data_IF_303927522356
#
_entry.id   IF_303927522356
#
_cell.length_a   1.000
_cell.length_b   1.000
_cell.length_c   1.000
_cell.angle_alpha   90.00
_cell.angle_beta   90.00
_cell.angle_gamma   90.00
#
_symmetry.space_group_name_H-M   'P 1'
#
loop_
_entity.id
_entity.type
_entity.pdbx_description
1 polymer ?
#
# COMPACT_ATOMS: atom_id res chain seq x y z
N UNK A 1 -16.11 -5.01 21.51
CA UNK A 1 -16.17 -5.87 20.27
C UNK A 1 -15.90 -6.88 21.62
N UNK A 2 -17.36 -8.15 22.01
CA UNK A 2 -17.36 -8.63 22.56
C UNK A 2 -16.51 -10.34 22.42
N UNK A 3 -15.55 -10.45 23.19
CA UNK A 3 -14.81 -11.91 23.02
C UNK A 3 -15.41 -13.22 23.47
N UNK A 4 -16.07 -13.23 22.08
CA UNK A 4 -17.16 -15.23 22.18
C UNK A 4 -15.90 -15.89 22.28
N UNK A 5 -15.90 -16.07 23.64
CA UNK A 5 -15.59 -17.40 24.04
C UNK A 5 -15.68 -18.51 23.05
N UNK A 6 -14.78 -18.30 21.83
CA UNK A 6 -14.89 -19.66 20.70
C UNK A 6 -14.34 -21.18 22.17
N UNK A 7 -15.86 -21.94 22.40
CA UNK A 7 -15.34 -22.83 22.73
C UNK A 7 -14.70 -24.33 22.12
N UNK A 8 -13.20 -24.28 22.12
CA UNK A 8 -12.77 -25.12 20.82
C UNK A 8 -12.74 -26.60 21.42
N UNK A 9 -14.20 -27.38 21.48
CA UNK A 9 -14.35 -28.48 21.33
C UNK A 9 -13.13 -29.58 20.66
N UNK A 10 -12.69 -29.20 19.37
CA UNK A 10 -12.14 -29.25 18.65
C UNK A 10 -10.47 -28.79 18.73
N UNK A 11 -9.82 -29.08 19.09
CA UNK A 11 -8.58 -28.13 19.64
C UNK A 11 -7.39 -28.68 18.25
N UNK A 12 -6.82 -28.06 17.78
CA UNK A 12 -6.28 -28.39 16.30
C UNK A 12 -4.35 -28.69 16.84
N UNK A 13 -4.56 -28.58 17.97
CA UNK A 13 -3.20 -28.42 18.60
C UNK A 13 -2.91 -30.04 18.89
N UNK A 14 -4.33 -30.60 19.78
CA UNK A 14 -3.88 -31.75 20.33
C UNK A 14 -4.46 -32.44 19.51
N UNK A 15 -3.92 -34.38 20.11
CA UNK A 15 -4.68 -35.25 19.64
C UNK A 15 -5.47 -35.84 19.39
N UNK A 16 -6.00 -36.59 18.59
CA UNK A 16 -7.61 -36.53 18.49
C UNK A 16 -8.68 -37.52 19.65
N UNK A 17 -7.70 -37.96 19.94
CA UNK A 17 -8.48 -39.09 21.13
C UNK A 17 -8.17 -37.99 22.85
N UNK A 18 -7.46 -36.98 22.60
CA UNK A 18 -7.67 -36.40 23.40
C UNK A 18 -8.48 -35.39 23.92
N UNK A 19 -9.44 -34.94 23.17
CA UNK A 19 -10.19 -34.22 22.97
C UNK A 19 -11.35 -34.65 23.93
N UNK A 20 -12.06 -33.81 24.56
CA UNK A 20 -12.66 -33.93 25.75
C UNK A 20 -14.22 -34.41 25.81
N UNK A 21 -14.38 -33.60 24.14
CA UNK A 21 -16.06 -34.15 23.57
C UNK A 21 -15.90 -35.58 23.03
N UNK A 22 -14.57 -35.93 22.58
CA UNK A 22 -13.87 -37.85 21.91
C UNK A 22 -14.48 -38.36 23.37
N UNK A 23 -13.58 -38.09 24.32
CA UNK A 23 -13.50 -39.05 25.48
C UNK A 23 -14.73 -39.20 25.90
N UNK A 24 -15.76 -38.09 25.96
CA UNK A 24 -17.26 -38.05 26.87
C UNK A 24 -17.92 -39.00 25.93
N UNK A 25 -17.79 -38.63 24.51
CA UNK A 25 -18.79 -39.54 23.50
C UNK A 25 -18.48 -40.83 23.70
N UNK A 26 -17.49 -40.75 23.71
CA UNK A 26 -16.76 -42.63 24.05
C UNK A 26 -17.14 -43.22 25.02
N UNK A 27 -17.36 -42.63 26.49
CA UNK A 27 -17.82 -42.88 27.61
C UNK A 27 -18.73 -43.19 27.74
N UNK A 28 -20.08 -42.10 27.63
CA UNK A 28 -21.60 -41.91 27.37
C UNK A 28 -21.85 -43.25 26.63
N UNK A 29 -21.23 -43.34 25.24
CA UNK A 29 -22.06 -44.87 24.50
C UNK A 29 -21.61 -45.97 25.24
N UNK A 30 -20.40 -46.49 25.79
CA UNK A 30 -20.34 -47.32 26.37
C UNK A 30 -20.91 -47.78 27.41
N UNK A 31 -20.99 -46.36 28.30
CA UNK A 31 -22.17 -46.71 29.85
C UNK A 31 -23.27 -47.22 29.24
N UNK A 32 -24.07 -46.09 28.37
CA UNK A 32 -25.83 -46.79 27.62
C UNK A 32 -25.29 -48.54 27.69
N UNK A 33 -24.02 -48.80 26.83
CA UNK A 33 -24.33 -50.24 26.38
C UNK A 33 -23.95 -51.10 27.47
N UNK A 34 -23.55 -50.72 28.58
CA UNK A 34 -23.60 -51.67 29.63
C UNK A 34 -24.72 -51.64 30.01
N UNK A 35 -25.22 -50.39 30.60
CA UNK A 35 -26.68 -50.51 31.21
C UNK A 35 -27.74 -51.24 30.81
N UNK A 36 -27.94 -50.92 28.78
CA UNK A 36 -28.49 -52.11 28.07
C UNK A 36 -28.32 -53.57 28.20
N UNK A 37 -27.16 -53.59 28.22
CA UNK A 37 -26.81 -55.20 28.48
C UNK A 37 -26.59 -55.53 30.07
N UNK A 38 -26.41 -54.96 31.21
CA UNK A 38 -27.50 -54.91 32.64
C UNK A 38 -28.49 -55.65 32.72
N UNK A 39 -29.48 -54.63 31.82
CA UNK A 39 -30.99 -54.81 31.86
C UNK A 39 -31.19 -55.81 31.34
N UNK A 40 -30.51 -56.43 30.37
CA UNK A 40 -30.76 -58.11 29.50
C UNK A 40 -30.51 -59.21 30.53
N UNK A 41 -29.18 -59.00 31.34
CA UNK A 41 -28.96 -60.14 32.63
C UNK A 41 -29.52 -59.93 33.28
N UNK A 42 -30.38 -58.73 33.99
CA UNK A 42 -31.24 -59.13 35.34
C UNK A 42 -32.43 -59.85 34.80
N UNK A 43 -33.01 -59.19 33.90
CA UNK A 43 -34.34 -59.70 33.14
C UNK A 43 -34.48 -61.46 32.61
N UNK A 44 -33.39 -62.23 32.23
CA UNK A 44 -32.95 -63.05 31.60
C UNK A 44 -32.77 -64.09 32.32
N UNK A 45 -33.57 -65.66 31.98
CA UNK A 45 -32.68 -66.59 32.65
C UNK A 45 -31.40 -66.89 31.93
N UNK A 46 -30.10 -66.78 32.69
CA UNK A 46 -29.27 -67.73 31.99
C UNK A 46 -28.53 -68.82 32.74
N UNK A 47 -28.04 -69.58 31.85
CA UNK A 47 -27.14 -70.68 32.43
C UNK A 47 -25.96 -70.50 31.68
N UNK A 48 -24.96 -70.89 32.96
CA UNK A 48 -23.40 -70.76 32.38
C UNK A 48 -23.21 -72.04 31.38
N UNK A 49 -22.99 -71.50 29.73
CA UNK A 49 -22.24 -72.38 28.85
C UNK A 49 -21.66 -72.46 27.99
N UNK A 50 -20.28 -72.78 27.33
CA UNK A 50 -19.11 -72.42 26.54
C UNK A 50 -19.11 -73.05 25.33
N UNK A 51 -20.06 -73.47 25.19
CA UNK A 51 -20.37 -74.10 23.43
C UNK A 51 -20.59 -73.23 22.51
N UNK A 52 -20.82 -73.63 21.85
CA UNK A 52 -20.66 -72.74 19.82
C UNK A 52 -22.30 -71.91 20.23
N UNK A 53 -23.11 -73.48 20.42
CA UNK A 53 -24.52 -72.76 20.45
C UNK A 53 -25.23 -71.52 21.42
N UNK A 54 -24.13 -71.74 22.46
CA UNK A 54 -24.40 -70.77 23.49
C UNK A 54 -23.73 -69.08 23.31
N UNK A 55 -22.48 -69.64 22.68
CA UNK A 55 -22.22 -68.30 21.70
C UNK A 55 -23.00 -67.92 21.34
N UNK A 56 -23.69 -68.09 20.17
CA UNK A 56 -24.35 -67.44 18.90
C UNK A 56 -25.67 -67.22 19.35
N UNK A 57 -26.47 -67.72 21.04
CA UNK A 57 -27.75 -67.18 21.60
C UNK A 57 -27.22 -66.14 22.39
N UNK A 58 -25.88 -65.71 22.98
CA UNK A 58 -25.35 -64.93 23.34
C UNK A 58 -25.23 -63.70 22.77
N UNK A 59 -24.82 -63.84 21.38
CA UNK A 59 -24.57 -62.86 20.37
C UNK A 59 -25.86 -62.22 20.07
N UNK A 60 -26.93 -63.35 19.78
CA UNK A 60 -28.13 -62.82 19.47
C UNK A 60 -28.85 -62.15 20.71
N UNK A 61 -29.06 -62.59 21.76
CA UNK A 61 -29.50 -61.52 22.85
C UNK A 61 -28.96 -60.61 23.04
N UNK A 62 -27.86 -60.07 23.09
CA UNK A 62 -26.45 -58.82 22.92
C UNK A 62 -26.98 -57.98 22.13
N UNK A 63 -27.28 -58.25 20.34
CA UNK A 63 -27.57 -57.64 18.99
C UNK A 63 -27.60 -55.76 19.50
N UNK A 64 -28.47 -55.81 20.49
CA UNK A 64 -28.79 -54.26 21.18
C UNK A 64 -27.77 -53.29 21.76
N UNK A 65 -27.01 -53.60 22.70
CA UNK A 65 -25.68 -53.47 23.22
C UNK A 65 -24.84 -53.35 22.07
N UNK A 66 -24.78 -54.25 21.97
CA UNK A 66 -23.77 -54.35 20.33
C UNK A 66 -23.94 -53.35 19.41
N UNK A 67 -24.93 -53.33 19.13
CA UNK A 67 -25.31 -52.19 17.76
C UNK A 67 -24.95 -51.31 18.28
N UNK A 68 -25.49 -50.25 19.93
CA UNK A 68 -24.99 -49.40 20.35
C UNK A 68 -23.41 -48.64 20.11
N UNK A 69 -22.66 -50.04 20.73
CA UNK A 69 -21.65 -50.12 20.39
C UNK A 69 -20.89 -49.30 18.83
N UNK A 70 -21.75 -50.37 17.94
CA UNK A 70 -21.62 -50.06 16.67
C UNK A 70 -21.58 -48.39 16.26
N UNK A 71 -22.60 -47.75 16.87
CA UNK A 71 -22.65 -46.25 16.82
C UNK A 71 -21.24 -45.50 16.86
N UNK A 72 -20.36 -46.23 17.69
CA UNK A 72 -18.93 -45.49 17.85
C UNK A 72 -18.51 -45.18 16.38
N UNK A 73 -18.34 -46.28 15.47
CA UNK A 73 -18.02 -46.17 14.12
C UNK A 73 -18.42 -44.62 13.59
N UNK A 74 -19.42 -44.67 13.28
CA UNK A 74 -20.00 -43.51 12.02
C UNK A 74 -19.80 -42.26 13.05
N UNK A 75 -19.34 -42.13 14.69
CA UNK A 75 -19.04 -40.74 15.00
C UNK A 75 -18.29 -40.70 15.30
N UNK A 76 -17.37 -41.45 15.73
CA UNK A 76 -15.70 -40.94 15.65
C UNK A 76 -15.55 -40.76 14.57
N UNK A 77 -16.10 -41.25 12.92
CA UNK A 77 -15.28 -41.05 11.83
C UNK A 77 -15.73 -39.62 11.48
N UNK A 78 -17.02 -39.04 11.90
CA UNK A 78 -17.37 -37.22 11.27
C UNK A 78 -16.24 -36.80 12.38
N UNK A 79 -16.38 -36.91 13.77
CA UNK A 79 -15.08 -36.28 14.81
C UNK A 79 -13.92 -36.23 14.29
N UNK A 80 -13.36 -36.99 13.55
CA UNK A 80 -12.01 -37.02 12.68
C UNK A 80 -12.07 -36.31 11.68
N UNK A 81 -12.83 -36.21 10.61
CA UNK A 81 -13.45 -35.59 9.83
C UNK A 81 -13.35 -34.10 10.38
N UNK A 82 -13.83 -33.70 11.02
CA UNK A 82 -14.36 -32.17 12.06
C UNK A 82 -12.78 -31.75 12.40
N UNK A 83 -11.99 -32.73 13.35
CA UNK A 83 -10.86 -32.18 13.83
C UNK A 83 -9.77 -32.38 12.82
N UNK A 84 -9.33 -33.05 11.61
CA UNK A 84 -8.80 -32.72 10.26
C UNK A 84 -9.31 -31.54 9.43
N UNK A 85 -10.47 -31.22 9.72
CA UNK A 85 -10.71 -29.94 9.00
C UNK A 85 -10.40 -28.64 10.02
N UNK A 86 -10.26 -29.07 11.36
CA UNK A 86 -9.52 -27.39 12.31
C UNK A 86 -7.79 -27.60 12.10
N UNK A 87 -7.58 -28.67 12.14
CA UNK A 87 -5.74 -29.08 11.97
C UNK A 87 -5.65 -28.37 10.55
N UNK A 88 -6.36 -28.70 9.16
CA UNK A 88 -5.86 -28.23 8.03
C UNK A 88 -6.19 -26.14 8.19
N UNK A 89 -7.66 -26.33 8.66
CA UNK A 89 -7.39 -24.16 9.03
C UNK A 89 -6.43 -23.76 9.58
N UNK A 90 -5.94 -24.31 10.81
CA UNK A 90 -4.98 -24.07 11.85
C UNK A 90 -3.40 -23.79 10.35
N UNK A 91 -3.42 -25.38 9.87
CA UNK A 91 -2.03 -25.37 8.90
C UNK A 91 -1.98 -24.31 7.82
N UNK A 92 -3.28 -23.84 7.69
CA UNK A 92 -3.16 -22.67 6.33
C UNK A 92 -3.28 -21.35 7.42
N UNK A 93 -3.55 -21.06 8.24
CA UNK A 93 -3.46 -19.76 9.15
C UNK A 93 -1.35 -19.64 9.25
N UNK A 94 -1.04 -20.86 9.74
CA UNK A 94 0.02 -20.96 10.29
C UNK A 94 0.98 -20.48 8.77
N UNK A 95 0.59 -21.13 7.83
CA UNK A 95 1.37 -21.35 6.51
C UNK A 95 1.11 -19.55 5.53
N UNK A 96 0.26 -19.29 5.96
CA UNK A 96 0.05 -17.43 5.20
C UNK A 96 0.82 -17.25 6.12
N UNK A 97 1.01 -16.97 7.46
CA UNK A 97 1.80 -16.08 7.88
C UNK A 97 3.75 -16.67 7.68
N UNK A 98 3.86 -17.83 7.56
CA UNK A 98 5.19 -17.83 7.14
C UNK A 98 5.45 -17.37 5.65
N UNK A 99 4.35 -17.48 4.73
CA UNK A 99 4.44 -17.43 3.41
C UNK A 99 4.25 -15.74 3.27
N UNK A 100 3.61 -14.63 4.09
CA UNK A 100 3.89 -13.50 4.41
C UNK A 100 5.53 -12.74 4.41
N UNK A 101 6.00 -13.89 5.68
CA UNK A 101 7.37 -12.82 5.87
C UNK A 101 8.01 -13.52 5.03
N UNK A 102 8.16 -14.74 4.67
CA UNK A 102 9.06 -15.30 3.73
C UNK A 102 8.83 -14.02 2.07
N UNK A 103 7.70 -13.31 1.78
CA UNK A 103 7.38 -12.95 0.30
C UNK A 103 7.84 -11.26 0.87
N UNK A 104 7.72 -10.75 1.95
CA UNK A 104 8.31 -9.71 2.49
C UNK A 104 9.72 -9.29 2.23
N UNK A 105 10.28 -10.77 2.91
CA UNK A 105 12.13 -10.04 2.64
C UNK A 105 12.20 -10.49 1.33
N UNK A 106 11.66 -11.54 0.39
CA UNK A 106 12.28 -11.62 -0.49
C UNK A 106 11.81 -10.20 -2.16
N UNK A 107 10.98 -9.73 -1.28
CA UNK A 107 10.38 -8.25 -1.82
C UNK A 107 11.19 -7.33 -1.98
N UNK A 108 11.91 -7.01 0.26
CA UNK A 108 12.87 -5.93 -0.22
C UNK A 108 14.23 -6.41 -1.03
N UNK A 109 14.62 -7.28 -0.78
CA UNK A 109 15.75 -8.09 -1.45
C UNK A 109 15.88 -7.93 -3.02
N UNK A 110 14.67 -8.07 -3.48
CA UNK A 110 14.56 -7.54 -5.12
C UNK A 110 14.62 -6.09 -5.29
N UNK A 111 13.92 -5.66 -4.38
CA UNK A 111 13.90 -3.67 -4.71
C UNK A 111 14.74 -3.49 -4.10
N UNK A 112 15.52 -3.99 -2.76
CA UNK A 112 17.30 -3.30 -3.21
C UNK A 112 18.11 -3.57 -4.34
N UNK A 113 17.92 -4.64 -4.89
CA UNK A 113 18.54 -5.20 -6.13
C UNK A 113 18.14 -4.21 -7.11
N UNK A 114 16.60 -3.87 -6.97
CA UNK A 114 16.27 -2.95 -8.44
C UNK A 114 16.30 -1.96 -8.27
N UNK A 115 16.57 -1.19 -7.03
CA UNK A 115 17.24 0.47 -6.84
C UNK A 115 18.61 0.65 -6.90
N UNK A 116 19.73 0.00 -6.47
CA UNK A 116 21.06 -0.58 -6.52
C UNK A 116 21.38 -0.75 -8.19
N UNK A 117 20.38 -1.02 -8.94
CA UNK A 117 20.87 -1.33 -10.50
C UNK A 117 20.10 -0.41 -11.08
N UNK A 118 19.18 0.26 -11.04
CA UNK A 118 18.71 1.11 -11.56
C UNK A 118 19.32 2.37 -11.43
N UNK A 119 19.90 2.97 -13.05
CA UNK A 119 20.48 3.89 -13.97
C UNK A 119 19.55 5.02 -13.50
N UNK A 120 19.33 6.12 -12.85
CA UNK A 120 18.24 6.88 -12.96
C UNK A 120 19.03 7.78 -14.28
N UNK A 121 17.67 7.53 -15.52
CA UNK A 121 18.16 8.37 -16.43
C UNK A 121 18.59 10.13 -15.66
N UNK A 122 17.62 10.80 -14.86
CA UNK A 122 17.78 11.77 -14.10
C UNK A 122 18.35 11.94 -13.04
N UNK A 123 18.91 10.97 -12.20
CA UNK A 123 18.76 11.11 -10.65
C UNK A 123 20.54 10.34 -10.43
N UNK A 124 21.25 10.88 -11.12
CA UNK A 124 22.71 10.27 -10.59
C UNK A 124 23.33 10.29 -9.04
N UNK A 125 22.53 11.34 -8.52
CA UNK A 125 22.91 12.14 -7.03
C UNK A 125 22.31 11.49 -6.01
N UNK A 126 20.73 11.42 -6.07
CA UNK A 126 19.80 11.21 -5.38
C UNK A 126 20.01 9.69 -4.40
N UNK A 127 20.10 8.68 -5.59
CA UNK A 127 19.95 6.81 -5.50
C UNK A 127 20.94 6.70 -4.67
N UNK A 128 22.50 7.52 -4.39
CA UNK A 128 23.52 7.15 -4.01
C UNK A 128 23.85 7.52 -2.52
N UNK A 129 22.48 8.25 -1.50
CA UNK A 129 22.41 8.42 -0.20
C UNK A 129 21.25 7.99 0.24
N UNK A 130 20.51 6.78 -0.55
CA UNK A 130 19.33 6.76 0.25
C UNK A 130 19.38 4.92 0.66
N UNK A 131 18.63 4.88 2.02
CA UNK A 131 18.82 3.53 2.16
C UNK A 131 16.96 3.09 1.46
N UNK A 132 17.57 2.05 0.70
CA UNK A 132 16.44 1.28 -0.12
C UNK A 132 15.64 0.91 0.90
N UNK A 133 15.81 0.26 1.97
CA UNK A 133 14.42 -0.18 2.96
C UNK A 133 13.84 0.87 3.27
N UNK A 134 14.66 2.49 3.81
CA UNK A 134 13.53 3.54 4.11
C UNK A 134 12.32 3.58 2.79
N UNK A 135 13.07 3.46 1.62
CA UNK A 135 12.03 4.18 0.55
C UNK A 135 11.25 2.63 0.39
N UNK A 136 11.60 1.36 0.77
CA UNK A 136 10.56 0.30 0.26
C UNK A 136 9.58 0.30 1.64
N UNK A 137 9.87 0.47 2.88
CA UNK A 137 8.83 1.09 3.76
C UNK A 137 8.01 1.91 3.35
N UNK A 138 8.33 3.15 3.05
CA UNK A 138 7.61 4.51 2.59
C UNK A 138 6.65 4.24 1.35
N UNK A 139 7.02 3.19 0.68
CA UNK A 139 6.18 2.99 -0.95
C UNK A 139 5.53 1.63 -0.59
N UNK A 140 5.58 0.55 0.45
CA UNK A 140 5.07 -0.54 0.56
C UNK A 140 5.10 -1.02 2.48
N UNK A 141 3.81 -0.02 2.77
CA UNK A 141 3.93 -0.23 4.34
C UNK A 141 3.54 -1.09 4.92
N UNK A 142 2.34 -1.39 3.86
CA UNK A 142 1.27 -3.11 3.98
C UNK A 142 1.95 -4.38 3.89
N UNK A 143 3.72 -4.32 3.48
CA UNK A 143 4.49 -5.16 3.03
C UNK A 143 4.47 -6.37 3.95
N UNK A 144 4.61 -6.38 4.90
CA UNK A 144 4.95 -7.23 6.20
C UNK A 144 3.28 -7.91 6.15
N UNK A 145 2.26 -7.09 6.35
CA UNK A 145 0.90 -8.35 6.14
C UNK A 145 1.00 -8.93 4.86
N UNK A 146 1.44 -8.94 3.93
CA UNK A 146 2.09 -9.39 2.38
C UNK A 146 1.10 -8.59 1.40
N UNK A 147 0.69 -7.42 1.54
CA UNK A 147 0.62 -6.52 0.64
C UNK A 147 1.51 -6.03 -0.71
N UNK A 148 1.71 -6.55 -1.47
CA UNK A 148 3.35 -6.35 -2.17
C UNK A 148 2.58 -5.46 -2.67
N UNK A 149 2.06 -4.48 -3.12
CA UNK A 149 1.45 -2.97 -3.89
C UNK A 149 1.61 -1.71 -2.93
N UNK A 150 1.61 -0.91 -3.55
CA UNK A 150 1.90 0.75 -3.56
C UNK A 150 0.49 1.00 -2.99
N UNK A 151 0.63 1.45 -1.87
CA UNK A 151 -0.68 1.67 -0.83
C UNK A 151 -1.26 2.46 -1.50
N UNK A 152 -2.53 2.98 -1.80
CA UNK A 152 -3.61 3.56 -1.74
C UNK A 152 -3.36 4.87 -1.56
N UNK A 153 -3.29 5.12 0.24
CA UNK A 153 -2.96 6.38 0.77
C UNK A 153 -1.78 7.21 0.44
N UNK A 154 -0.73 6.51 -0.08
CA UNK A 154 0.66 6.82 -0.73
C UNK A 154 0.44 7.31 -2.17
N UNK A 155 -0.78 6.86 -2.83
CA UNK A 155 -0.83 7.07 -3.92
C UNK A 155 -1.54 8.59 -4.49
N UNK A 156 -2.65 8.81 -3.49
CA UNK A 156 -3.71 9.83 -2.66
C UNK A 156 -2.74 10.65 -2.41
N UNK A 157 -1.39 10.89 -0.86
CA UNK A 157 -1.10 11.81 -1.06
C UNK A 157 0.01 12.33 -2.09
N UNK A 158 0.53 11.29 -2.66
CA UNK A 158 1.41 11.95 -4.19
C UNK A 158 0.43 12.35 -4.62
N UNK A 159 -0.66 12.52 -5.28
CA UNK A 159 -1.42 13.04 -6.14
C UNK A 159 -1.56 14.08 -5.56
N UNK A 160 -1.86 14.73 -4.45
CA UNK A 160 -2.05 16.20 -3.63
C UNK A 160 -0.73 16.76 -4.13
N UNK A 161 -0.09 16.48 -3.54
CA UNK A 161 1.72 17.06 -4.01
C UNK A 161 1.58 17.57 -5.35
N UNK A 162 1.13 16.52 -6.59
CA UNK A 162 1.57 17.28 -7.64
C UNK A 162 0.40 18.00 -8.07
N UNK A 163 -0.97 17.95 -7.92
CA UNK A 163 -2.04 18.60 -8.11
C UNK A 163 -1.67 20.02 -7.48
N UNK A 164 -0.93 20.32 -6.57
CA UNK A 164 -0.62 21.66 -5.90
C UNK A 164 0.37 22.35 -6.81
N UNK A 165 1.34 21.28 -7.03
CA UNK A 165 2.64 21.71 -8.24
C UNK A 165 1.68 22.28 -9.32
N UNK A 166 0.70 21.34 -10.20
CA UNK A 166 -0.01 21.88 -11.21
C UNK A 166 -0.50 23.16 -10.96
N UNK A 167 -1.19 23.70 -10.20
CA UNK A 167 -2.09 24.76 -9.61
C UNK A 167 -1.24 26.30 -9.80
N UNK A 168 0.15 25.77 -9.19
CA UNK A 168 1.24 27.04 -9.39
C UNK A 168 1.77 27.00 -10.41
N UNK A 169 2.23 25.99 -11.13
CA UNK A 169 2.73 26.23 -12.37
C UNK A 169 1.87 27.05 -13.56
N UNK A 170 -0.09 26.65 -13.72
CA UNK A 170 -0.77 27.40 -14.16
C UNK A 170 -0.68 28.18 -13.56
N UNK A 171 -0.76 28.77 -12.07
CA UNK A 171 -0.65 30.29 -12.01
C UNK A 171 0.28 31.62 -12.19
N UNK A 172 1.46 30.54 -12.56
CA UNK A 172 2.72 31.25 -13.16
C UNK A 172 2.21 31.66 -14.93
N UNK A 173 1.56 30.56 -15.53
CA UNK A 173 1.27 30.86 -16.78
C UNK A 173 0.41 32.09 -17.17
N UNK A 174 -0.30 32.46 -15.63
CA UNK A 174 -1.85 33.31 -16.26
C UNK A 174 -1.10 35.18 -15.90
N UNK A 175 0.44 34.75 -15.69
CA UNK A 175 0.77 36.17 -15.77
C UNK A 175 1.21 36.79 -16.94
N UNK A 176 0.47 37.98 -17.09
CA UNK A 176 1.38 38.99 -17.83
C UNK A 176 2.25 39.88 -17.26
N UNK A 177 2.97 39.89 -17.87
CA UNK A 177 4.49 40.44 -17.46
C UNK A 177 4.06 41.91 -17.29
N UNK A 178 2.85 42.72 -18.14
CA UNK A 178 3.20 43.91 -18.30
C UNK A 178 2.06 44.57 -17.07
N UNK A 179 1.49 43.75 -16.39
CA UNK A 179 -0.06 44.40 -15.43
C UNK A 179 0.17 43.65 -14.13
N UNK A 180 0.30 42.97 -13.78
CA UNK A 180 0.57 41.93 -12.56
C UNK A 180 0.10 42.93 -11.14
N UNK A 181 -1.41 42.94 -10.92
CA UNK A 181 -1.63 43.39 -9.69
C UNK A 181 -1.22 42.63 -8.50
N UNK A 182 -1.40 43.64 -7.47
CA UNK A 182 -1.38 42.98 -5.61
C UNK A 182 -1.89 42.09 -5.72
N UNK A 183 -3.18 41.47 -5.87
CA UNK A 183 -3.86 40.33 -5.77
C UNK A 183 -3.18 39.05 -6.49
N UNK A 184 -3.10 38.73 -7.36
CA UNK A 184 -1.97 37.87 -8.24
C UNK A 184 -0.86 38.00 -8.02
N UNK A 185 -0.18 38.47 -7.21
CA UNK A 185 1.04 38.34 -6.31
C UNK A 185 0.85 37.70 -5.30
N UNK A 186 -0.38 37.63 -4.13
CA UNK A 186 -0.51 37.28 -2.95
C UNK A 186 -1.07 35.94 -3.11
N UNK A 187 -1.82 35.89 -4.23
CA UNK A 187 -1.92 34.17 -4.94
C UNK A 187 -1.05 33.56 -5.04
N UNK A 188 0.31 33.77 -6.03
CA UNK A 188 1.30 33.03 -6.37
C UNK A 188 2.03 32.74 -5.30
N UNK A 189 2.35 33.50 -3.97
CA UNK A 189 2.91 33.16 -2.95
C UNK A 189 2.04 32.46 -2.02
N UNK A 190 0.58 32.16 -1.87
CA UNK A 190 0.17 31.21 -0.96
C UNK A 190 0.29 29.92 -1.54
N UNK A 191 0.25 30.18 -3.24
CA UNK A 191 0.78 28.71 -3.65
C UNK A 191 2.26 28.41 -3.72
N UNK A 192 2.96 29.05 -3.99
CA UNK A 192 4.20 28.87 -4.02
C UNK A 192 4.41 28.20 -1.99
N UNK A 193 3.68 28.55 -1.48
CA UNK A 193 3.94 28.36 -0.15
C UNK A 193 3.21 26.99 0.23
N UNK A 194 2.58 26.50 0.03
CA UNK A 194 1.88 25.01 -0.37
C UNK A 194 2.72 24.23 -0.96
N UNK A 195 3.33 24.68 -2.30
CA UNK A 195 4.04 23.87 -2.81
C UNK A 195 5.46 23.68 -1.91
N UNK A 196 6.35 24.44 -1.02
CA UNK A 196 6.90 24.84 -0.53
C UNK A 196 6.59 23.15 1.11
N UNK A 197 5.46 23.79 1.13
CA UNK A 197 5.17 22.61 2.40
C UNK A 197 4.79 21.32 1.92
N UNK A 198 4.91 21.10 0.45
CA UNK A 198 4.62 19.72 -0.45
C UNK A 198 5.85 18.98 -0.40
N UNK A 199 6.68 19.81 -0.73
CA UNK A 199 7.89 19.75 -0.69
C UNK A 199 8.82 19.23 0.48
N UNK A 200 8.63 19.55 1.69
CA UNK A 200 8.87 19.46 2.99
C UNK A 200 8.28 17.89 3.71
N UNK A 201 6.98 17.63 3.23
CA UNK A 201 6.28 16.59 3.72
C UNK A 201 6.78 15.45 2.74
N UNK A 202 7.09 15.89 1.41
CA UNK A 202 7.98 14.85 0.42
C UNK A 202 9.04 14.66 1.14
N UNK A 203 9.78 15.20 1.57
CA UNK A 203 11.32 15.46 2.22
C UNK A 203 11.23 14.54 3.43
N UNK A 204 10.28 14.88 4.54
CA UNK A 204 9.79 14.22 5.65
C UNK A 204 9.38 12.37 5.08
N UNK A 205 8.71 11.96 4.17
CA UNK A 205 8.14 10.95 4.09
C UNK A 205 9.15 10.43 2.93
N UNK A 206 10.07 10.88 2.62
CA UNK A 206 10.79 9.87 1.50
C UNK A 206 12.58 9.83 1.81
N UNK A 207 12.59 11.03 2.73
CA UNK A 207 13.69 11.21 3.27
C UNK A 207 14.75 12.24 2.00
N UNK A 208 14.21 12.16 1.27
CA UNK A 208 14.88 12.75 0.02
C UNK A 208 15.08 14.49 0.80
N UNK A 209 16.24 14.40 1.04
CA UNK A 209 16.74 16.31 1.43
C UNK A 209 16.51 17.16 -0.21
N UNK A 210 16.28 17.83 -0.22
CA UNK A 210 15.83 18.77 -1.14
C UNK A 210 16.91 19.94 -0.96
N UNK A 211 17.45 20.60 -2.05
CA UNK A 211 18.30 21.47 -1.80
C UNK A 211 17.38 23.40 -1.75
N UNK A 212 15.96 22.93 -1.16
CA UNK A 212 15.18 23.92 -1.12
C UNK A 212 15.54 24.99 0.13
N UNK A 213 15.33 24.65 0.78
CA UNK A 213 15.65 25.88 2.32
C UNK A 213 16.23 27.07 2.01
N UNK A 214 17.10 27.26 0.86
CA UNK A 214 18.16 28.83 0.85
C UNK A 214 17.14 29.07 -0.45
N UNK A 215 16.38 28.64 -1.47
CA UNK A 215 15.59 29.03 -1.99
C UNK A 215 14.55 29.98 -1.31
N UNK A 216 13.65 29.47 -0.90
CA UNK A 216 12.33 29.31 -0.11
C UNK A 216 12.72 30.76 0.75
N UNK A 217 13.66 30.96 1.58
CA UNK A 217 13.82 32.23 2.25
C UNK A 217 14.65 33.33 1.49
N UNK A 218 14.68 33.36 0.06
CA UNK A 218 14.95 34.35 -0.45
C UNK A 218 13.58 34.56 -1.32
N UNK A 219 12.62 33.51 -1.41
CA UNK A 219 11.01 34.15 -2.23
C UNK A 219 10.54 35.02 -1.24
N UNK A 220 10.68 34.45 0.51
CA UNK A 220 9.94 34.88 1.25
C UNK A 220 10.14 36.25 1.49
N UNK A 221 11.37 36.45 1.63
CA UNK A 221 12.13 37.93 1.81
C UNK A 221 11.49 38.75 0.88
N UNK A 222 12.07 38.46 -0.57
CA UNK A 222 11.29 39.27 -1.73
C UNK A 222 9.69 39.48 -1.50
N UNK A 223 8.90 38.66 -0.75
CA UNK A 223 7.12 38.95 -1.17
C UNK A 223 7.09 39.44 0.12
N UNK A 224 7.77 39.58 0.93
CA UNK A 224 7.14 40.41 2.67
C UNK A 224 7.97 41.77 2.03
N UNK A 225 8.85 41.82 0.83
CA UNK A 225 9.57 43.58 0.39
C UNK A 225 8.74 44.09 -0.58
N UNK A 226 8.15 43.34 -1.70
CA UNK A 226 7.38 43.09 -2.32
C UNK A 226 5.81 43.94 -1.59
N UNK A 227 5.31 43.50 -0.58
CA UNK A 227 4.41 43.76 0.14
C UNK A 227 4.22 45.64 0.56
N UNK A 228 5.67 45.48 0.88
CA UNK A 228 6.07 46.72 1.66
C UNK A 228 6.21 47.81 0.85
N UNK A 229 6.09 48.00 -0.68
CA UNK A 229 6.12 48.97 -1.60
C UNK A 229 7.90 49.48 -2.06
N UNK A 230 8.95 48.68 -1.55
CA UNK A 230 10.31 48.87 -1.79
C UNK A 230 10.50 48.74 -3.17
N UNK A 231 10.79 49.71 -4.10
CA UNK A 231 11.06 49.31 -5.51
C UNK A 231 12.84 49.19 -5.42
N UNK A 232 13.18 49.09 -4.57
CA UNK A 232 14.94 48.90 -5.00
C UNK A 232 15.64 47.56 -4.92
N UNK A 233 14.99 46.23 -4.37
CA UNK A 233 15.66 45.50 -3.80
C UNK A 233 15.81 44.28 -5.79
N UNK A 234 17.05 44.53 -6.49
CA UNK A 234 17.79 43.99 -7.77
C UNK A 234 16.98 42.17 -7.79
N UNK A 235 16.36 41.93 -8.93
CA UNK A 235 15.92 40.47 -9.52
C UNK A 235 17.56 39.56 -9.14
N UNK A 236 18.66 40.11 -8.30
CA UNK A 236 19.78 39.10 -8.56
C UNK A 236 19.77 37.52 -7.52
N UNK A 237 18.49 37.99 -6.04
CA UNK A 237 18.68 36.76 -5.68
C UNK A 237 17.35 35.86 -5.87
N UNK A 238 16.84 35.81 -6.86
CA UNK A 238 15.36 35.13 -6.93
C UNK A 238 15.42 33.68 -7.32
N UNK A 239 15.19 32.88 -6.54
CA UNK A 239 14.92 31.26 -7.02
C UNK A 239 15.10 31.05 -9.00
N UNK A 240 15.72 30.00 -9.19
CA UNK A 240 15.03 29.66 -10.22
C UNK A 240 14.29 28.83 -10.42
N UNK A 241 12.98 28.93 -11.26
CA UNK A 241 12.05 27.81 -10.90
C UNK A 241 12.05 26.76 -11.55
N UNK A 242 13.04 26.25 -12.10
CA UNK A 242 13.63 24.31 -12.03
C UNK A 242 14.55 24.26 -10.76
N UNK A 243 14.97 25.04 -10.00
CA UNK A 243 15.77 24.62 -8.63
C UNK A 243 14.47 24.79 -7.52
N UNK A 244 13.09 25.54 -7.51
CA UNK A 244 12.12 25.26 -7.34
C UNK A 244 11.25 23.92 -7.29
N UNK A 245 10.81 23.71 -8.45
CA UNK A 245 10.65 22.45 -9.12
C UNK A 245 11.06 20.95 -9.23
N UNK A 246 12.74 21.25 -8.80
CA UNK A 246 13.40 19.83 -9.18
C UNK A 246 13.18 19.04 -8.17
N UNK A 247 12.63 19.07 -6.89
CA UNK A 247 12.13 18.32 -6.22
C UNK A 247 10.97 17.33 -6.15
N UNK A 248 9.96 17.70 -7.06
CA UNK A 248 8.69 17.06 -7.84
C UNK A 248 9.81 16.54 -9.20
N UNK A 249 10.55 16.94 -9.98
CA UNK A 249 10.97 16.19 -10.82
C UNK A 249 12.19 14.94 -10.48
N UNK A 250 12.74 15.24 -9.81
CA UNK A 250 13.61 13.92 -8.80
C UNK A 250 12.53 12.87 -8.41
N UNK A 251 11.74 13.19 -7.90
CA UNK A 251 10.48 12.44 -7.07
C UNK A 251 9.66 11.66 -8.00
N UNK A 252 9.40 12.66 -8.77
CA UNK A 252 8.49 11.79 -10.34
C UNK A 252 9.13 10.59 -10.76
N UNK A 253 10.43 10.93 -11.16
CA UNK A 253 11.51 9.82 -11.82
C UNK A 253 11.38 8.67 -10.20
N UNK A 254 12.04 8.88 -9.56
CA UNK A 254 11.56 7.89 -8.02
C UNK A 254 10.53 6.71 -7.84
N UNK A 255 9.31 7.90 -7.71
CA UNK A 255 8.10 6.87 -8.34
C UNK A 255 7.73 6.38 -9.52
N UNK A 256 8.20 6.99 -10.92
CA UNK A 256 8.19 6.15 -12.15
C UNK A 256 9.03 5.09 -12.06
N UNK A 257 10.24 5.43 -11.37
CA UNK A 257 11.26 3.86 -11.16
C UNK A 257 10.91 2.77 -10.17
N UNK A 258 10.20 3.37 -9.32
CA UNK A 258 9.82 2.46 -7.99
C UNK A 258 8.49 1.77 -8.83
N UNK A 259 7.23 2.29 -9.40
CA UNK A 259 6.31 1.93 -10.00
C UNK A 259 6.66 0.92 -11.07
N UNK A 260 7.75 0.88 -11.74
CA UNK A 260 8.36 -0.14 -12.68
C UNK A 260 8.48 -1.00 -12.11
N UNK A 261 8.76 -1.44 -10.97
CA UNK A 261 9.40 -2.38 -10.31
C UNK A 261 8.06 -3.45 -9.54
N UNK A 262 6.99 -2.90 -10.06
CA UNK A 262 5.57 -3.45 -9.27
C UNK A 262 5.10 -4.28 -10.82
N UNK A 263 4.60 -5.25 -10.75
CA UNK A 263 4.20 -5.44 -12.40
C UNK A 263 2.84 -4.94 -12.51
N UNK A 264 2.53 -5.04 -13.53
CA UNK A 264 1.53 -4.34 -14.16
C UNK A 264 0.74 -2.74 -13.58
N UNK A 265 1.68 -2.07 -12.73
CA UNK A 265 1.42 -0.66 -12.46
C UNK A 265 2.03 0.17 -13.92
N UNK A 266 0.90 0.96 -13.92
CA UNK A 266 1.54 2.09 -14.99
C UNK A 266 1.81 3.43 -13.56
N UNK A 267 2.65 4.46 -14.76
CA UNK A 267 2.72 5.57 -13.56
C UNK A 267 1.08 6.41 -13.84
N UNK A 268 0.46 7.32 -12.85
CA UNK A 268 -0.47 7.60 -13.25
C UNK A 268 0.01 8.65 -14.23
N UNK A 269 -1.14 9.60 -15.17
CA UNK A 269 -0.67 10.03 -16.01
C UNK A 269 -0.02 11.23 -15.88
N UNK A 270 -0.99 12.25 -14.44
CA UNK A 270 -0.30 13.42 -14.27
C UNK A 270 0.88 13.46 -13.80
N UNK A 271 1.98 12.34 -13.21
CA UNK A 271 3.34 12.06 -13.39
C UNK A 271 4.08 11.92 -14.84
N UNK A 272 3.29 11.38 -15.38
CA UNK A 272 4.21 11.51 -17.01
C UNK A 272 4.16 12.97 -17.34
N UNK A 273 2.64 13.24 -17.77
CA UNK A 273 2.42 15.01 -17.63
C UNK A 273 3.32 15.90 -17.23
N UNK A 274 3.88 15.78 -15.96
CA UNK A 274 4.58 16.52 -15.10
C UNK A 274 6.10 16.26 -15.85
N UNK A 275 6.94 14.89 -15.97
CA UNK A 275 8.23 14.60 -16.63
C UNK A 275 8.14 15.32 -17.41
N UNK A 276 7.13 15.63 -18.52
CA UNK A 276 7.06 15.74 -20.28
C UNK A 276 7.38 17.50 -19.90
N UNK A 277 7.30 18.27 -19.32
CA UNK A 277 7.33 19.63 -18.62
C UNK A 277 8.90 20.28 -18.32
N UNK A 278 9.42 20.89 -19.97
CA UNK A 278 10.58 21.46 -19.80
C UNK A 278 10.62 22.93 -19.47
N UNK A 279 11.11 22.95 -17.68
CA UNK A 279 11.56 24.36 -17.11
C UNK A 279 12.81 25.11 -17.48
N UNK A 280 12.36 26.03 -18.49
CA UNK A 280 13.89 26.99 -18.17
C UNK A 280 14.11 27.33 -16.86
N UNK A 281 15.63 26.60 -17.21
CA UNK A 281 16.33 26.58 -15.90
C UNK A 281 17.20 28.09 -15.58
N UNK A 282 17.14 28.94 -16.66
CA UNK A 282 17.06 30.12 -16.59
C UNK A 282 16.13 31.03 -16.17
N UNK A 283 14.71 30.61 -15.84
CA UNK A 283 13.47 31.50 -15.38
C UNK A 283 13.95 31.63 -13.88
N UNK A 284 13.81 32.70 -13.39
CA UNK A 284 13.30 33.33 -11.96
C UNK A 284 11.92 33.15 -11.97
N UNK A 285 11.72 33.34 -10.40
CA UNK A 285 10.33 33.24 -9.90
C UNK A 285 10.92 34.96 -9.47
N UNK A 286 10.41 35.90 -10.17
CA UNK A 286 10.17 37.26 -10.07
C UNK A 286 8.83 37.91 -9.81
N UNK A 287 8.49 39.00 -8.84
CA UNK A 287 7.00 39.50 -8.92
C UNK A 287 7.16 40.44 -9.71
N UNK A 288 8.00 40.78 -11.30
CA UNK A 288 8.38 42.26 -11.65
C UNK A 288 7.88 42.14 -12.71
N UNK A 289 7.46 43.77 -13.15
CA UNK A 289 6.96 43.98 -14.42
C UNK A 289 7.57 43.15 -15.99
N UNK A 290 8.55 42.75 -15.66
CA UNK A 290 9.52 42.01 -16.69
C UNK A 290 9.76 40.61 -17.21
N UNK A 291 9.06 39.59 -16.34
CA UNK A 291 8.83 38.24 -16.54
C UNK A 291 8.35 37.80 -17.86
N UNK A 292 8.71 36.79 -18.79
CA UNK A 292 8.07 36.26 -19.62
C UNK A 292 8.42 34.83 -19.05
N UNK A 293 7.49 34.38 -18.65
CA UNK A 293 7.60 32.61 -18.12
C UNK A 293 7.74 32.08 -19.36
N UNK A 294 8.16 30.76 -19.94
CA UNK A 294 8.36 29.93 -21.28
C UNK A 294 8.34 29.17 -20.93
N UNK A 295 7.32 28.01 -20.56
CA UNK A 295 7.46 26.61 -20.42
C UNK A 295 7.36 26.14 -22.00
N UNK A 296 8.07 24.89 -21.87
CA UNK A 296 8.15 24.03 -23.58
C UNK A 296 7.63 22.48 -22.83
N UNK A 297 6.34 22.37 -24.01
CA UNK A 297 6.21 20.70 -23.87
C UNK A 297 7.45 20.18 -24.47
N UNK A 298 8.02 19.18 -23.73
CA UNK A 298 8.82 18.03 -24.18
C UNK A 298 8.76 17.18 -25.55
N UNK A 299 8.51 17.68 -26.79
CA UNK A 299 7.32 16.87 -27.93
C UNK A 299 8.63 16.35 -28.36
N UNK A 300 9.66 15.52 -27.89
CA UNK A 300 10.41 14.47 -28.53
C UNK A 300 8.95 13.25 -29.24
N UNK A 301 9.15 13.20 -30.38
CA UNK A 301 8.05 11.91 -31.35
C UNK A 301 7.06 11.79 -30.53
N UNK A 302 6.11 12.36 -31.70
CA UNK A 302 5.06 11.90 -32.34
C UNK A 302 4.96 12.51 -33.77
N UNK A 303 4.67 12.23 -34.80
CA UNK A 303 4.37 12.82 -35.98
C UNK A 303 3.08 12.55 -36.00
N UNK A 304 1.76 13.11 -35.16
CA UNK A 304 0.66 13.52 -35.54
C UNK A 304 -0.13 15.14 -35.29
N UNK A 305 -0.64 15.00 -35.99
CA UNK A 305 -1.55 16.78 -36.08
C UNK A 305 -2.61 16.66 -34.89
N UNK A 306 -2.68 18.02 -34.63
CA UNK A 306 -3.43 18.83 -34.16
C UNK A 306 -3.61 18.49 -32.19
N UNK A 307 -3.38 19.06 -31.39
CA UNK A 307 -3.93 19.92 -30.96
C UNK A 307 -3.06 21.08 -30.04
N UNK A 308 -3.30 22.14 -30.43
CA UNK A 308 -3.48 23.11 -29.66
C UNK A 308 -2.59 23.98 -28.50
N UNK A 309 -1.78 24.39 -28.61
CA UNK A 309 -1.90 26.12 -28.33
C UNK A 309 -0.93 27.04 -28.94
N UNK A 310 -1.25 27.67 -29.76
CA UNK A 310 -0.63 29.05 -30.56
C UNK A 310 -0.48 30.09 -29.81
N UNK A 311 0.44 30.51 -29.35
CA UNK A 311 0.47 31.77 -29.10
C UNK A 311 0.55 32.85 -29.67
N UNK A 312 0.12 33.64 -30.62
CA UNK A 312 0.24 34.48 -31.29
C UNK A 312 1.30 35.55 -30.83
N UNK A 313 2.10 36.19 -32.31
CA UNK A 313 2.61 37.08 -31.40
C UNK A 313 2.04 38.52 -31.36
N UNK A 314 2.14 39.77 -31.33
CA UNK A 314 1.34 40.83 -31.37
C UNK A 314 2.70 41.58 -32.61
N UNK A 315 2.26 41.48 -33.81
CA UNK A 315 3.01 42.54 -34.74
C UNK A 315 1.61 43.11 -35.17
N UNK A 316 2.21 44.72 -34.77
CA UNK A 316 1.06 45.62 -35.52
C UNK A 316 2.04 46.98 -35.05
N UNK A 317 2.71 47.45 -36.30
CA UNK A 317 3.00 48.78 -36.43
C UNK A 317 2.57 49.21 -37.53
N UNK A 318 1.81 50.36 -37.27
CA UNK A 318 0.91 50.65 -38.50
C UNK A 318 1.61 51.42 -39.55
N UNK A 319 0.38 51.61 -40.55
CA UNK A 319 0.47 52.45 -41.38
C UNK A 319 -0.63 52.62 -42.37
N UNK A 320 -1.79 53.38 -41.84
CA UNK A 320 -2.48 54.32 -42.43
C UNK A 320 -3.31 55.50 -42.01
#
# INVERSE_FOLDING_TARGET
MTDIKKTNWFDPDKAFFELAVVRCTFVLVIISAVVVACLILINGDYSSCFTSSCFNVSVSNFKVPLGVLSLLIPIIAVFAANHRSEQTKRQIELSQVQNNFSNYYKHLEEFEKYIHNAKPKYAAKTYEMMDARMLHNVFFPLAKDGHLAIDDSVKLEIKGYYEEAFEFIHGLMKLDSKQDDEETRIAIFNMASKIQESIKNLENYTGVKSYSNTCWVKLQHYVNEAVTGSESLQASKAPHLYSFLNPFTEFASLYTDVMKFTPNSKPPSYIEDFLTLSFNSKAKIVCSREQGFRLSYNTQDTNSPTSIVKVSHPADIGLA
#
